data_IF_878265876308
#
_entry.id   IF_878265876308
#
_cell.length_a   1.000
_cell.length_b   1.000
_cell.length_c   1.000
_cell.angle_alpha   90.00
_cell.angle_beta   90.00
_cell.angle_gamma   90.00
#
_symmetry.space_group_name_H-M   'P 1'
#
loop_
_entity.id
_entity.type
_entity.pdbx_description
1 polymer ?
#
# COMPACT_ATOMS: atom_id res chain seq x y z
N UNK A 1 -14.51 -24.50 -8.82
CA UNK A 1 -13.23 -23.98 -8.38
C UNK A 1 -12.15 -23.91 -9.56
N UNK A 2 -12.66 -22.32 -9.89
CA UNK A 2 -11.89 -21.66 -11.22
C UNK A 2 -10.62 -20.75 -10.47
N UNK A 3 -9.23 -21.59 -11.11
CA UNK A 3 -8.20 -20.61 -11.04
C UNK A 3 -7.67 -19.37 -10.96
N UNK A 4 -8.36 -18.69 -9.86
CA UNK A 4 -7.62 -17.12 -9.46
C UNK A 4 -6.61 -16.67 -9.11
N UNK A 5 -5.57 -17.58 -9.22
CA UNK A 5 -4.26 -17.80 -7.96
C UNK A 5 -3.12 -17.24 -9.08
N UNK A 6 -3.23 -17.25 -10.57
CA UNK A 6 -2.31 -17.18 -11.61
C UNK A 6 -1.98 -15.47 -11.33
N UNK A 7 -2.99 -14.90 -11.58
CA UNK A 7 -2.94 -13.26 -12.08
C UNK A 7 -2.40 -12.29 -11.19
N UNK A 8 -2.27 -13.01 -10.02
CA UNK A 8 -1.87 -11.78 -8.66
C UNK A 8 -0.26 -11.74 -8.49
N UNK A 9 0.56 -13.08 -9.26
CA UNK A 9 1.77 -13.18 -8.96
C UNK A 9 2.26 -12.24 -9.99
N UNK A 10 1.55 -12.62 -11.50
CA UNK A 10 2.13 -11.83 -12.26
C UNK A 10 2.50 -10.34 -12.70
N UNK A 11 1.11 -9.76 -11.58
CA UNK A 11 1.08 -8.14 -11.37
C UNK A 11 2.00 -8.01 -10.74
N UNK A 12 2.16 -8.51 -8.84
CA UNK A 12 3.98 -8.38 -7.97
C UNK A 12 4.66 -7.89 -8.99
N UNK A 13 5.30 -8.86 -9.81
CA UNK A 13 6.46 -8.44 -10.75
C UNK A 13 6.07 -7.51 -11.40
N UNK A 14 5.18 -7.24 -12.23
CA UNK A 14 4.68 -6.24 -12.82
C UNK A 14 5.13 -4.45 -12.31
N UNK A 15 4.33 -4.66 -10.73
CA UNK A 15 4.52 -3.24 -10.16
C UNK A 15 5.98 -3.33 -9.91
N UNK A 16 6.64 -4.47 -9.19
CA UNK A 16 8.42 -4.30 -8.94
C UNK A 16 9.09 -4.57 -10.28
N UNK A 17 8.67 -4.56 -11.60
CA UNK A 17 9.41 -4.37 -12.95
C UNK A 17 9.08 -3.42 -14.16
N UNK A 18 7.72 -2.69 -14.19
CA UNK A 18 8.13 -1.57 -14.77
C UNK A 18 8.67 -0.34 -14.33
N UNK A 19 10.02 -0.08 -14.84
CA UNK A 19 10.44 1.08 -15.41
C UNK A 19 9.43 2.19 -14.47
N UNK A 20 10.66 2.70 -13.41
CA UNK A 20 11.25 4.32 -12.81
C UNK A 20 12.69 4.40 -12.71
N UNK A 21 13.54 4.22 -13.70
CA UNK A 21 15.24 4.11 -13.82
C UNK A 21 16.04 5.04 -13.22
N UNK A 22 14.74 6.55 -12.09
CA UNK A 22 15.52 7.54 -11.90
C UNK A 22 14.75 7.74 -10.35
N UNK A 23 13.86 7.13 -9.88
CA UNK A 23 13.99 6.39 -8.41
C UNK A 23 14.31 5.51 -7.65
N UNK A 24 15.18 6.00 -6.71
CA UNK A 24 15.92 5.85 -5.71
C UNK A 24 15.62 4.58 -5.55
N UNK A 25 15.98 3.46 -5.02
CA UNK A 25 16.10 2.00 -4.48
C UNK A 25 15.28 2.40 -3.30
N UNK A 26 15.30 2.94 -2.36
CA UNK A 26 14.99 3.54 -1.06
C UNK A 26 13.26 4.04 -1.42
N UNK A 27 13.05 4.69 -2.28
CA UNK A 27 11.61 4.77 -2.28
C UNK A 27 10.91 3.70 -3.16
N UNK A 28 11.40 2.94 -3.34
CA UNK A 28 10.45 1.72 -4.07
C UNK A 28 9.97 0.55 -2.31
N UNK A 29 11.22 0.40 -1.55
CA UNK A 29 10.99 0.25 -0.43
C UNK A 29 9.97 0.95 0.49
N UNK A 30 9.32 1.90 0.27
CA UNK A 30 8.36 2.52 1.48
C UNK A 30 7.18 2.12 0.08
N UNK A 31 7.22 2.75 -1.07
CA UNK A 31 5.86 2.12 -1.96
C UNK A 31 5.67 0.76 -1.37
N UNK A 32 6.83 -0.16 -1.78
CA UNK A 32 6.10 -1.47 -1.44
C UNK A 32 5.54 -1.81 -0.39
N UNK A 33 6.00 -1.47 0.86
CA UNK A 33 6.34 -1.59 2.29
C UNK A 33 4.61 -1.12 2.68
N UNK A 34 4.31 0.28 2.21
CA UNK A 34 3.04 0.81 2.38
C UNK A 34 2.16 0.70 1.48
N UNK A 35 2.12 -0.69 0.28
CA UNK A 35 1.14 -1.20 -0.29
C UNK A 35 0.86 -2.34 0.23
N UNK A 36 1.51 -3.07 1.18
CA UNK A 36 1.57 -4.10 1.95
C UNK A 36 0.93 -4.19 2.71
N UNK A 37 1.27 -3.09 3.58
CA UNK A 37 0.65 -2.31 4.93
C UNK A 37 -1.09 -2.35 4.64
N UNK A 38 -1.64 -1.15 3.92
CA UNK A 38 -2.84 -0.58 3.44
C UNK A 38 -3.77 -1.71 2.94
N UNK A 39 -2.67 -2.59 2.19
CA UNK A 39 -3.19 -4.08 1.66
C UNK A 39 -3.74 -5.11 2.99
N UNK A 40 -3.38 -5.32 3.65
CA UNK A 40 -2.74 -5.94 5.02
C UNK A 40 -4.10 -5.79 6.09
N UNK A 41 -4.38 -4.14 6.39
CA UNK A 41 -4.86 -3.59 7.41
C UNK A 41 -6.45 -3.42 6.49
N UNK A 42 -6.73 -3.01 4.90
CA UNK A 42 -8.16 -3.26 4.62
C UNK A 42 -9.05 -5.06 4.27
N UNK A 43 -7.96 -5.65 4.38
CA UNK A 43 -8.34 -6.88 4.82
C UNK A 43 -9.04 -7.45 5.73
N UNK A 44 -8.03 -6.86 6.85
CA UNK A 44 -7.83 -7.00 8.66
C UNK A 44 -9.50 -6.63 8.71
N UNK A 45 -9.55 -5.57 8.48
CA UNK A 45 -10.71 -4.38 8.39
C UNK A 45 -11.76 -5.00 8.24
N UNK A 46 -11.57 -5.67 6.73
CA UNK A 46 -13.13 -6.32 5.77
C UNK A 46 -13.41 -8.19 6.74
N UNK A 47 -12.86 -8.20 7.32
CA UNK A 47 -12.79 -9.53 8.48
C UNK A 47 -13.00 -9.15 9.31
N UNK A 48 -12.76 -7.88 10.28
CA UNK A 48 -13.31 -8.00 11.66
C UNK A 48 -14.55 -6.92 11.89
N UNK A 49 -14.69 -5.99 10.45
CA UNK A 49 -16.00 -5.29 10.67
C UNK A 49 -16.36 -4.97 9.30
N UNK A 50 -17.36 -6.27 8.22
CA UNK A 50 -17.42 -6.56 7.50
C UNK A 50 -18.58 -5.88 7.00
N UNK A 51 -19.19 -5.26 8.00
CA UNK A 51 -20.55 -4.38 8.06
C UNK A 51 -20.04 -2.51 7.02
N UNK A 52 -18.41 -2.57 7.94
CA UNK A 52 -18.00 -1.33 7.81
C UNK A 52 -18.27 -0.81 6.41
N UNK A 53 -19.16 0.42 5.77
CA UNK A 53 -18.43 0.78 4.78
C UNK A 53 -16.96 0.47 3.96
N UNK A 54 -16.60 0.36 2.73
CA UNK A 54 -15.75 -0.19 1.96
C UNK A 54 -14.74 1.27 2.39
N UNK A 55 -15.27 2.47 1.93
CA UNK A 55 -14.41 3.92 2.09
C UNK A 55 -14.04 4.05 3.06
N UNK A 56 -14.81 4.10 4.41
CA UNK A 56 -14.41 3.83 5.62
C UNK A 56 -12.70 2.79 6.07
N UNK A 57 -13.19 1.28 5.65
CA UNK A 57 -11.87 0.91 5.48
C UNK A 57 -10.47 1.11 4.78
N UNK A 58 -11.02 1.52 3.37
CA UNK A 58 -9.85 2.11 2.94
C UNK A 58 -9.26 3.27 3.37
N UNK A 59 -10.26 4.36 3.84
CA UNK A 59 -9.19 5.29 4.48
C UNK A 59 -8.64 5.08 5.92
N UNK A 60 -9.03 4.35 6.52
CA UNK A 60 -8.26 3.44 7.64
C UNK A 60 -6.96 2.79 7.45
N UNK A 61 -6.90 2.18 5.97
CA UNK A 61 -6.13 1.25 5.81
C UNK A 61 -5.28 2.03 5.24
N UNK A 62 -5.34 3.42 4.37
CA UNK A 62 -4.25 4.21 4.10
C UNK A 62 -4.00 4.57 5.34
N UNK A 63 -4.42 5.88 5.94
CA UNK A 63 -4.07 5.88 7.17
C UNK A 63 -2.89 5.23 8.25
N UNK A 64 -3.36 4.25 8.28
CA UNK A 64 -2.56 2.93 8.74
C UNK A 64 -1.14 3.22 8.35
N UNK A 65 -1.35 3.49 6.72
CA UNK A 65 0.57 2.92 6.29
C UNK A 65 0.46 3.86 6.21
N UNK A 66 0.36 5.01 6.03
CA UNK A 66 0.99 6.53 6.21
C UNK A 66 0.95 6.70 7.81
N UNK A 67 0.72 6.79 8.63
CA UNK A 67 1.27 6.76 10.30
C UNK A 67 2.47 5.57 10.60
N UNK A 68 2.59 4.47 9.50
CA UNK A 68 4.08 4.27 9.61
C UNK A 68 5.14 4.59 9.09
N UNK A 69 5.03 5.28 7.71
CA UNK A 69 6.06 6.20 7.11
C UNK A 69 5.98 7.45 7.89
N UNK A 70 5.14 8.19 8.25
CA UNK A 70 5.40 9.74 8.90
C UNK A 70 6.70 8.46 10.48
N UNK A 71 6.08 7.39 11.27
CA UNK A 71 6.70 7.35 12.16
C UNK A 71 8.28 7.00 11.49
N UNK A 72 8.41 6.16 10.56
CA UNK A 72 9.63 6.17 10.33
C UNK A 72 10.54 7.40 10.13
N UNK A 73 9.93 8.18 9.30
CA UNK A 73 10.33 10.01 9.28
C UNK A 73 10.71 10.47 10.74
N UNK A 74 9.74 10.24 11.73
CA UNK A 74 10.16 10.98 13.06
C UNK A 74 11.29 9.97 13.32
N UNK A 75 11.34 9.00 13.21
CA UNK A 75 12.68 8.26 13.71
C UNK A 75 14.29 9.05 13.43
N UNK A 76 14.03 8.51 11.98
CA UNK A 76 14.84 9.86 11.19
C UNK A 76 15.28 10.66 11.37
N UNK A 77 14.55 11.28 12.40
CA UNK A 77 14.88 12.97 12.56
C UNK A 77 14.75 14.20 11.64
N UNK A 78 15.04 13.02 10.11
CA UNK A 78 14.70 13.96 8.81
C UNK A 78 13.55 13.46 7.90
N UNK A 79 12.63 14.70 7.70
CA UNK A 79 11.62 14.40 6.97
C UNK A 79 12.07 14.81 5.49
N UNK A 80 11.47 13.55 4.80
CA UNK A 80 12.13 13.75 3.08
C UNK A 80 10.55 13.32 2.37
N UNK A 81 9.73 14.54 2.22
CA UNK A 81 9.03 14.57 1.42
C UNK A 81 8.67 13.38 -0.27
N UNK A 82 9.72 13.05 -0.61
CA UNK A 82 9.90 11.66 -1.42
C UNK A 82 9.20 10.79 -0.82
N UNK A 83 9.76 10.55 0.95
CA UNK A 83 9.33 8.78 1.24
C UNK A 83 7.71 9.50 1.42
N UNK A 84 7.20 10.56 2.15
CA UNK A 84 5.92 10.22 2.78
C UNK A 84 5.00 10.18 1.09
N UNK A 85 5.63 10.83 -0.20
CA UNK A 85 4.67 10.95 -1.20
C UNK A 85 4.65 9.19 -2.18
N UNK A 86 5.85 8.88 -1.95
CA UNK A 86 6.08 7.41 -1.86
C UNK A 86 4.72 6.39 -1.18
N UNK A 87 5.32 6.79 0.03
CA UNK A 87 4.29 5.81 0.98
C UNK A 87 2.74 6.28 1.03
N UNK A 88 2.40 7.39 0.44
CA UNK A 88 1.17 7.76 -0.44
C UNK A 88 0.66 7.10 -0.95
N UNK A 89 1.47 6.92 -1.75
CA UNK A 89 1.54 6.18 -3.57
C UNK A 89 1.06 5.02 -3.13
N UNK A 90 2.48 3.84 -2.28
CA UNK A 90 2.16 2.62 -2.35
C UNK A 90 0.42 2.35 -1.39
N UNK A 91 0.14 3.15 -0.37
CA UNK A 91 -0.41 2.63 0.24
C UNK A 91 -2.28 3.10 -0.45
N UNK A 92 -1.82 3.73 -1.03
CA UNK A 92 -2.83 3.77 -2.72
C UNK A 92 -3.40 2.25 -3.16
N UNK A 93 -1.97 2.67 -3.96
CA UNK A 93 -1.54 0.95 -4.67
C UNK A 93 -1.96 -0.42 -3.80
N UNK A 94 -1.97 -0.73 -2.48
CA UNK A 94 -2.04 -1.22 -1.79
C UNK A 94 -3.57 -1.97 -1.68
N UNK A 95 -4.48 -0.73 -1.81
CA UNK A 95 -6.13 -0.86 -1.71
C UNK A 95 -6.71 -0.64 -2.97
N UNK A 96 -6.42 -0.44 -4.27
CA UNK A 96 -6.91 0.32 -5.30
C UNK A 96 -7.02 -1.14 -6.06
N UNK A 97 -6.64 -2.37 -5.58
CA UNK A 97 -7.11 -3.55 -6.28
C UNK A 97 -8.38 -4.39 -5.59
N UNK A 98 -8.85 -3.73 -4.08
CA UNK A 98 -9.98 -4.24 -3.52
C UNK A 98 -10.85 -3.28 -3.64
N UNK A 99 -11.17 -2.39 -4.12
CA UNK A 99 -12.35 -1.07 -4.95
C UNK A 99 -13.20 -2.36 -5.60
N UNK A 100 -14.57 -2.71 -5.01
CA UNK A 100 -15.54 -3.12 -5.74
C UNK A 100 -16.14 -2.16 -6.56
N UNK A 101 -16.48 -1.89 -7.47
CA UNK A 101 -17.99 -1.02 -8.20
C UNK A 101 -18.42 -1.32 -8.20
#
# INVERSE_FOLDING_TARGET
MKKKISSCIIIFFLINGIGFADIGSDKYMHTSACAAISATADTALAQIWPDLPQVYRIMAAVTAAMLVGLGKELIDQKIDNQDLVADFAGALVGVSFKIEW
#
